data_IF_565306908970
#
_entry.id   IF_565306908970
#
_cell.length_a   1.000
_cell.length_b   1.000
_cell.length_c   1.000
_cell.angle_alpha   90.00
_cell.angle_beta   90.00
_cell.angle_gamma   90.00
#
_symmetry.space_group_name_H-M   'P 1'
#
loop_
_entity.id
_entity.type
_entity.pdbx_description
1 polymer ?
#
# COMPACT_ATOMS: atom_id res chain seq x y z
N UNK A 1 -1.25 -53.42 5.39
CA UNK A 1 -0.35 -52.99 5.46
C UNK A 1 0.94 -52.20 4.58
N UNK A 2 0.84 -50.51 4.18
CA UNK A 2 1.79 -50.27 3.63
C UNK A 2 3.18 -50.18 4.42
N UNK A 3 4.38 -50.66 3.92
CA UNK A 3 5.67 -50.23 4.17
C UNK A 3 5.76 -49.21 4.26
N UNK A 4 5.88 -48.02 5.10
CA UNK A 4 6.92 -47.37 5.13
C UNK A 4 7.94 -47.01 3.87
N UNK A 5 7.81 -46.47 3.32
CA UNK A 5 9.58 -45.96 2.40
C UNK A 5 10.58 -44.97 3.96
N UNK A 6 11.47 -45.49 3.63
CA UNK A 6 13.13 -45.33 4.14
C UNK A 6 13.29 -43.93 3.70
N UNK A 7 13.74 -42.94 4.40
CA UNK A 7 14.65 -41.49 3.93
C UNK A 7 15.54 -41.67 2.19
N UNK A 8 15.66 -42.73 2.31
CA UNK A 8 17.22 -43.15 0.91
C UNK A 8 15.84 -43.84 -0.50
N UNK A 9 14.78 -44.26 0.04
CA UNK A 9 13.96 -44.28 -0.84
C UNK A 9 12.88 -43.57 -1.46
N UNK A 10 12.78 -42.40 -0.41
CA UNK A 10 12.34 -41.53 -1.11
C UNK A 10 12.87 -39.92 -1.44
N UNK A 11 14.46 -40.01 -1.51
CA UNK A 11 15.32 -39.28 -1.81
C UNK A 11 15.49 -39.82 -3.50
N UNK A 12 15.55 -41.08 -3.66
CA UNK A 12 15.91 -41.99 -4.93
C UNK A 12 14.90 -42.03 -5.68
N UNK A 13 13.54 -41.97 -5.12
CA UNK A 13 12.42 -41.43 -6.16
C UNK A 13 11.96 -40.61 -6.52
N UNK A 14 12.95 -38.88 -5.95
CA UNK A 14 12.39 -37.96 -6.50
C UNK A 14 13.87 -37.47 -6.93
N UNK A 15 14.98 -37.57 -7.21
CA UNK A 15 16.91 -37.64 -7.19
C UNK A 15 17.27 -38.88 -8.09
N UNK A 16 17.57 -38.02 -9.26
CA UNK A 16 18.63 -39.06 -10.46
C UNK A 16 19.60 -39.55 -9.13
N UNK A 17 19.97 -41.05 -8.97
CA UNK A 17 21.74 -41.38 -8.20
C UNK A 17 22.76 -41.10 -9.02
N UNK A 18 22.94 -40.71 -10.09
CA UNK A 18 24.07 -40.60 -10.75
C UNK A 18 24.92 -39.28 -10.54
N UNK A 19 23.40 -37.94 -10.89
CA UNK A 19 23.90 -36.85 -10.72
C UNK A 19 23.36 -35.96 -10.10
N UNK A 20 22.42 -36.65 -9.17
CA UNK A 20 21.48 -35.76 -7.45
C UNK A 20 20.47 -34.43 -8.46
N UNK A 21 20.00 -34.56 -9.84
CA UNK A 21 19.00 -33.67 -10.32
C UNK A 21 17.81 -34.15 -9.75
N UNK A 22 17.12 -33.20 -9.30
CA UNK A 22 15.54 -33.67 -9.26
C UNK A 22 14.45 -33.88 -11.03
N UNK A 23 13.74 -35.23 -10.30
CA UNK A 23 13.16 -36.08 -11.08
C UNK A 23 11.78 -35.67 -11.61
N UNK A 24 11.78 -34.35 -11.90
CA UNK A 24 10.51 -33.19 -12.12
C UNK A 24 10.46 -32.97 -13.82
N UNK A 25 10.20 -34.19 -14.51
CA UNK A 25 9.61 -33.30 -15.95
C UNK A 25 8.12 -32.52 -16.20
N UNK A 26 7.90 -31.47 -16.49
CA UNK A 26 6.91 -30.94 -17.22
C UNK A 26 6.92 -30.66 -17.96
N UNK A 27 6.14 -31.56 -19.12
CA UNK A 27 6.41 -31.72 -20.84
C UNK A 27 4.52 -30.70 -20.48
N UNK A 28 4.79 -29.70 -21.86
CA UNK A 28 3.61 -29.29 -22.62
C UNK A 28 3.96 -29.45 -23.75
N UNK A 29 3.57 -29.85 -25.04
CA UNK A 29 3.51 -30.69 -26.39
C UNK A 29 5.15 -29.81 -26.82
N UNK A 30 5.65 -28.82 -26.53
CA UNK A 30 6.62 -28.01 -27.30
C UNK A 30 7.73 -27.62 -26.55
N UNK A 31 7.71 -27.77 -24.98
CA UNK A 31 8.93 -27.12 -23.98
C UNK A 31 9.47 -28.48 -22.79
N UNK A 32 10.37 -28.41 -22.54
CA UNK A 32 10.69 -28.91 -20.93
C UNK A 32 11.66 -27.92 -20.60
N UNK A 33 10.62 -28.30 -19.10
CA UNK A 33 11.00 -27.35 -18.37
C UNK A 33 11.96 -28.43 -17.13
N UNK A 34 13.54 -27.78 -16.73
CA UNK A 34 14.43 -28.74 -16.41
C UNK A 34 14.81 -27.62 -14.90
N UNK A 35 14.55 -28.35 -13.91
CA UNK A 35 15.03 -27.42 -12.60
C UNK A 35 16.41 -28.76 -11.82
N UNK A 36 17.39 -28.03 -12.15
CA UNK A 36 19.11 -27.87 -11.45
C UNK A 36 18.91 -27.74 -10.04
N UNK A 37 19.32 -28.34 -9.14
CA UNK A 37 19.89 -27.54 -7.94
C UNK A 37 21.57 -27.32 -7.85
N UNK A 38 21.90 -26.84 -8.16
CA UNK A 38 23.67 -26.06 -7.37
C UNK A 38 23.80 -26.63 -6.51
N UNK A 39 24.80 -27.74 -6.18
CA UNK A 39 25.12 -27.66 -4.81
C UNK A 39 26.32 -26.56 -4.19
N UNK A 40 27.43 -26.21 -5.48
CA UNK A 40 28.44 -24.57 -4.87
C UNK A 40 27.29 -23.21 -4.48
N UNK A 41 26.59 -23.06 -5.60
CA UNK A 41 25.74 -21.96 -5.30
C UNK A 41 24.37 -21.84 -4.26
N UNK A 42 24.20 -23.15 -3.71
CA UNK A 42 22.70 -23.49 -3.12
C UNK A 42 21.50 -23.03 -3.72
N UNK A 43 21.52 -22.68 -5.25
CA UNK A 43 20.92 -22.00 -5.87
C UNK A 43 20.18 -23.19 -6.80
N UNK A 44 18.38 -23.45 -7.38
CA UNK A 44 17.86 -23.88 -8.03
C UNK A 44 17.75 -23.12 -8.98
N UNK A 45 18.10 -23.67 -10.42
CA UNK A 45 18.27 -22.75 -11.99
C UNK A 45 16.98 -24.24 -12.21
N UNK A 46 16.51 -22.80 -13.49
CA UNK A 46 15.70 -23.37 -14.54
C UNK A 46 16.35 -23.57 -15.76
N UNK A 47 16.02 -24.34 -16.28
CA UNK A 47 16.41 -24.37 -17.79
C UNK A 47 15.21 -24.62 -18.36
N UNK A 48 14.86 -23.86 -19.60
CA UNK A 48 14.11 -24.32 -20.96
C UNK A 48 15.01 -25.11 -22.08
N UNK A 49 14.47 -26.22 -22.43
CA UNK A 49 15.43 -26.50 -23.97
C UNK A 49 14.56 -26.83 -24.93
N UNK A 50 14.81 -26.39 -26.03
CA UNK A 50 13.41 -26.49 -26.92
C UNK A 50 13.51 -25.23 -28.35
N UNK A 51 13.79 -24.02 -28.05
CA UNK A 51 13.21 -22.88 -28.98
C UNK A 51 14.42 -23.02 -30.39
N UNK A 52 13.76 -23.39 -31.04
CA UNK A 52 14.34 -23.75 -32.15
C UNK A 52 14.39 -22.15 -33.39
N UNK A 53 14.99 -21.29 -33.42
CA UNK A 53 14.96 -20.35 -34.37
C UNK A 53 14.20 -18.94 -34.28
N UNK A 54 14.45 -18.40 -33.18
CA UNK A 54 14.51 -17.08 -32.90
C UNK A 54 15.22 -16.40 -31.99
N UNK A 55 15.89 -15.07 -32.22
CA UNK A 55 16.98 -14.18 -32.03
C UNK A 55 17.22 -14.79 -30.21
N UNK A 56 18.22 -14.59 -29.65
CA UNK A 56 18.11 -15.32 -28.12
C UNK A 56 17.30 -14.37 -27.17
N UNK A 57 16.27 -14.65 -26.50
CA UNK A 57 15.63 -14.33 -26.05
C UNK A 57 16.59 -13.78 -24.52
N UNK A 58 17.16 -12.31 -24.69
CA UNK A 58 17.12 -11.86 -23.66
C UNK A 58 16.53 -12.17 -22.29
N UNK A 59 16.65 -12.46 -21.39
CA UNK A 59 16.01 -12.78 -20.15
C UNK A 59 15.95 -11.13 -19.51
N UNK A 60 14.63 -10.77 -19.46
CA UNK A 60 14.86 -9.24 -19.68
C UNK A 60 15.33 -8.97 -17.78
N UNK A 61 15.50 -10.22 -16.88
CA UNK A 61 16.46 -10.05 -15.47
C UNK A 61 17.78 -10.33 -15.63
N UNK A 62 18.19 -10.79 -17.18
CA UNK A 62 19.46 -10.28 -17.11
C UNK A 62 20.11 -9.05 -17.30
N UNK A 63 19.18 -8.31 -18.01
CA UNK A 63 19.71 -6.75 -18.60
C UNK A 63 19.34 -6.25 -17.07
N UNK A 64 18.47 -6.39 -16.26
CA UNK A 64 18.21 -6.00 -15.28
C UNK A 64 19.40 -6.17 -13.93
N UNK A 65 19.87 -7.22 -14.38
CA UNK A 65 21.40 -7.14 -13.63
C UNK A 65 22.22 -6.69 -13.58
N UNK A 66 22.67 -6.17 -15.14
CA UNK A 66 23.89 -5.39 -15.85
C UNK A 66 23.56 -3.83 -15.60
N UNK A 67 22.23 -3.23 -15.44
CA UNK A 67 22.18 -2.33 -15.01
C UNK A 67 22.48 -1.35 -13.65
N UNK A 68 22.58 -1.77 -12.89
CA UNK A 68 22.64 -1.37 -11.36
C UNK A 68 23.91 -1.02 -11.82
N UNK A 69 24.38 0.33 -11.52
CA UNK A 69 25.72 0.54 -11.67
C UNK A 69 25.95 1.17 -10.09
N UNK A 70 27.17 0.06 -9.27
CA UNK A 70 27.50 0.19 -8.32
C UNK A 70 27.58 1.43 -7.61
N UNK A 71 26.18 1.62 -7.17
CA UNK A 71 25.72 3.19 -6.36
C UNK A 71 24.26 3.14 -5.46
N UNK A 72 23.30 1.90 -6.14
CA UNK A 72 22.25 1.28 -5.31
C UNK A 72 22.04 1.20 -3.83
N UNK A 73 22.90 1.79 -2.86
CA UNK A 73 22.27 2.53 -1.55
C UNK A 73 21.52 3.81 -1.91
N UNK A 74 21.13 4.33 -2.68
CA UNK A 74 20.64 5.16 -2.62
C UNK A 74 18.82 5.08 -2.88
N UNK A 75 18.45 4.50 -2.27
CA UNK A 75 16.88 4.52 -1.90
C UNK A 75 15.76 4.73 -2.62
N UNK A 76 15.70 4.60 -3.92
CA UNK A 76 14.50 4.19 -4.58
C UNK A 76 14.73 4.56 -5.91
N UNK A 77 14.25 3.52 -6.75
CA UNK A 77 13.56 3.84 -8.16
C UNK A 77 12.78 4.91 -8.46
N UNK A 78 12.92 5.97 -9.80
CA UNK A 78 12.03 6.54 -9.93
C UNK A 78 11.45 6.46 -11.56
N UNK A 79 10.31 6.31 -11.87
CA UNK A 79 9.58 6.09 -13.36
C UNK A 79 8.36 6.90 -13.27
N UNK A 80 7.89 7.06 -14.71
CA UNK A 80 6.81 8.51 -15.30
C UNK A 80 7.58 9.16 -15.34
N UNK A 81 6.44 10.18 -16.10
CA UNK A 81 6.93 11.56 -16.11
C UNK A 81 5.33 12.58 -16.01
N UNK A 82 4.97 13.12 -15.07
CA UNK A 82 3.56 13.97 -14.78
C UNK A 82 4.15 15.36 -14.62
N UNK A 83 3.35 16.15 -15.70
CA UNK A 83 3.20 17.48 -15.07
C UNK A 83 2.27 18.34 -13.94
N UNK A 84 2.47 19.21 -13.07
CA UNK A 84 1.85 19.64 -12.74
C UNK A 84 1.49 19.28 -11.30
N UNK A 85 0.77 19.83 -10.23
CA UNK A 85 0.81 19.80 -8.42
C UNK A 85 -0.37 19.38 -8.48
N UNK A 86 -0.42 18.62 -6.90
CA UNK A 86 -1.67 17.93 -6.33
C UNK A 86 -2.20 16.98 -7.13
N UNK A 87 -1.20 16.16 -8.16
CA UNK A 87 -2.08 15.33 -9.09
C UNK A 87 -2.77 14.17 -8.67
N UNK A 88 -2.06 13.46 -7.82
CA UNK A 88 -3.01 12.46 -6.99
C UNK A 88 -2.86 11.95 -5.79
N UNK A 89 -3.94 11.49 -4.92
CA UNK A 89 -3.84 10.98 -3.76
C UNK A 89 -4.18 9.28 -3.45
N UNK A 90 -3.70 8.81 -2.33
CA UNK A 90 -4.46 7.25 -2.26
C UNK A 90 -3.48 6.51 -3.36
N UNK A 91 -3.11 5.43 -3.04
CA UNK A 91 -2.79 4.35 -3.57
C UNK A 91 -3.52 3.24 -3.43
N UNK A 92 -4.61 2.40 -4.13
CA UNK A 92 -5.13 0.98 -4.14
C UNK A 92 -4.34 0.16 -4.94
N UNK A 93 -3.77 -1.26 -4.36
CA UNK A 93 -4.22 -2.24 -5.29
C UNK A 93 -5.22 -2.80 -4.99
N UNK A 94 -5.19 -3.04 -6.76
CA UNK A 94 -6.54 -3.84 -7.24
C UNK A 94 -6.35 -5.28 -7.90
N UNK A 95 -7.68 -6.19 -7.36
CA UNK A 95 -6.97 -7.28 -7.76
C UNK A 95 -6.08 -7.57 -9.47
N UNK A 96 -6.47 -6.92 -10.29
CA UNK A 96 -5.35 -7.00 -11.65
C UNK A 96 -4.18 -6.60 -11.46
N UNK A 97 -3.74 -6.45 -10.25
CA UNK A 97 -2.33 -6.21 -10.14
C UNK A 97 -1.55 -4.93 -10.00
N UNK A 98 -2.65 -4.18 -10.62
CA UNK A 98 -2.42 -2.54 -10.72
C UNK A 98 -2.26 -1.89 -9.50
N UNK A 99 -1.81 -0.64 -9.56
CA UNK A 99 -1.99 0.67 -8.34
C UNK A 99 -2.82 1.28 -8.82
N UNK A 100 -4.04 2.04 -8.28
CA UNK A 100 -5.12 2.80 -8.64
C UNK A 100 -4.88 3.83 -8.08
N UNK A 101 -4.39 5.61 -8.29
CA UNK A 101 -4.31 6.91 -7.93
C UNK A 101 -5.50 7.55 -7.64
N UNK A 102 -6.24 8.19 -6.57
CA UNK A 102 -7.51 9.17 -6.87
C UNK A 102 -6.67 10.51 -7.43
N UNK A 103 -7.72 10.57 -8.74
CA UNK A 103 -7.41 12.04 -9.08
C UNK A 103 -8.11 13.38 -8.34
N UNK A 104 -7.21 13.67 -7.35
CA UNK A 104 -7.05 15.04 -6.28
C UNK A 104 -7.33 16.10 -7.30
N UNK A 105 -6.37 16.77 -7.79
CA UNK A 105 -6.27 17.70 -8.68
C UNK A 105 -5.96 17.54 -10.31
N UNK A 106 -5.98 16.39 -10.71
CA UNK A 106 -5.17 15.92 -12.16
C UNK A 106 -7.12 15.53 -12.65
N UNK A 107 -6.84 16.12 -13.80
CA UNK A 107 -8.22 15.42 -14.47
C UNK A 107 -8.69 13.98 -14.78
N UNK A 108 -7.20 12.85 -14.46
CA UNK A 108 -7.68 11.62 -14.77
C UNK A 108 -6.76 10.99 -13.76
N UNK A 109 -7.48 9.75 -13.08
CA UNK A 109 -6.98 8.54 -12.77
C UNK A 109 -5.41 7.63 -12.78
N UNK A 110 -4.68 8.42 -12.02
CA UNK A 110 -2.98 7.27 -12.87
C UNK A 110 -3.31 5.79 -12.19
N UNK A 111 -3.15 4.70 -13.30
CA UNK A 111 -2.77 3.48 -13.03
C UNK A 111 -1.55 3.26 -12.89
N UNK A 112 -1.24 2.37 -12.16
CA UNK A 112 0.47 2.01 -12.20
C UNK A 112 0.64 0.68 -12.36
N UNK A 113 1.24 -0.26 -13.21
CA UNK A 113 1.76 -1.78 -13.62
C UNK A 113 3.00 -1.88 -12.56
N UNK A 114 2.96 -2.04 -11.44
CA UNK A 114 4.11 -2.10 -11.00
C UNK A 114 5.17 -3.70 -11.53
N UNK A 115 4.89 -4.25 -12.01
CA UNK A 115 5.45 -5.62 -12.98
C UNK A 115 6.58 -4.71 -13.61
N UNK A 116 6.02 -4.19 -14.54
CA UNK A 116 7.27 -3.22 -15.55
C UNK A 116 6.97 -1.71 -15.54
N UNK A 117 6.73 -1.20 -14.33
CA UNK A 117 6.31 0.48 -14.12
C UNK A 117 6.17 1.31 -15.06
N UNK A 118 5.27 0.34 -15.78
CA UNK A 118 4.56 1.11 -17.03
C UNK A 118 3.55 2.12 -16.03
N UNK A 119 2.85 3.00 -16.47
CA UNK A 119 1.25 3.87 -16.41
C UNK A 119 0.48 4.22 -17.33
N UNK A 120 -0.95 4.32 -17.21
CA UNK A 120 -1.69 4.73 -17.62
C UNK A 120 -2.93 5.64 -17.17
N UNK A 121 -3.17 6.60 -17.31
CA UNK A 121 -3.99 7.42 -17.40
C UNK A 121 -5.74 7.33 -17.46
N UNK A 122 -7.07 7.19 -16.90
CA UNK A 122 -7.90 6.69 -17.06
C UNK A 122 -9.27 7.96 -16.33
N UNK A 123 -10.01 8.44 -17.34
CA UNK A 123 -11.08 8.98 -17.44
C UNK A 123 -10.63 10.26 -17.98
N UNK A 124 -11.44 10.95 -17.50
CA UNK A 124 -11.49 12.81 -17.63
C UNK A 124 -12.55 13.61 -16.41
N UNK A 125 -11.92 13.79 -15.91
CA UNK A 125 -12.32 14.72 -14.46
C UNK A 125 -11.93 16.34 -14.49
N UNK A 126 -13.29 17.03 -14.41
CA UNK A 126 -12.96 18.46 -13.96
C UNK A 126 -12.34 18.73 -12.62
N UNK A 127 -12.47 20.04 -12.52
CA UNK A 127 -11.70 20.56 -10.93
C UNK A 127 -10.91 20.66 -10.26
N UNK A 128 -10.77 20.63 -8.69
CA UNK A 128 -9.58 20.31 -8.54
C UNK A 128 -10.36 19.90 -6.56
N UNK A 129 -9.06 19.06 -6.35
CA UNK A 129 -8.71 18.93 -4.84
C UNK A 129 -10.29 17.53 -4.79
N UNK A 130 -10.71 16.95 -5.59
CA UNK A 130 -11.91 15.95 -5.85
C UNK A 130 -12.03 15.00 -4.67
N UNK A 131 -11.30 14.80 -4.98
CA UNK A 131 -11.01 12.86 -4.33
C UNK A 131 -9.30 12.62 -3.61
N UNK A 132 -9.54 11.96 -2.53
CA UNK A 132 -8.07 11.88 -1.76
C UNK A 132 -7.84 10.40 -1.56
N UNK A 133 -8.64 9.70 -1.51
CA UNK A 133 -7.92 8.11 -1.43
C UNK A 133 -9.18 6.86 -1.89
N UNK A 134 -8.97 5.68 -2.24
CA UNK A 134 -9.49 5.16 -2.65
C UNK A 134 -9.78 3.56 -1.32
N UNK A 135 -10.57 2.74 -1.44
CA UNK A 135 -10.36 1.61 -0.93
C UNK A 135 -10.73 0.61 -1.45
N UNK A 136 -10.13 -0.25 -1.94
CA UNK A 136 -10.59 -1.69 -2.69
C UNK A 136 -12.32 -2.31 -1.83
N UNK A 137 -13.02 -2.49 -2.52
CA UNK A 137 -13.97 -3.14 -1.53
C UNK A 137 -14.45 -4.71 -2.04
N UNK A 138 -15.18 -5.41 -1.30
CA UNK A 138 -15.29 -6.52 -2.02
C UNK A 138 -16.26 -7.43 -3.08
N UNK A 139 -16.61 -6.31 -3.62
CA UNK A 139 -16.85 -6.45 -5.02
C UNK A 139 -16.02 -6.44 -6.05
N UNK A 140 -14.69 -5.73 -6.11
CA UNK A 140 -13.63 -5.65 -7.03
C UNK A 140 -13.65 -4.30 -7.21
N UNK A 141 -14.61 -3.24 -6.69
CA UNK A 141 -14.15 -2.29 -7.50
C UNK A 141 -13.57 -1.24 -6.21
N UNK A 142 -12.88 0.21 -6.32
CA UNK A 142 -12.61 1.44 -6.04
C UNK A 142 -13.55 2.49 -5.87
N UNK A 143 -13.36 2.71 -3.97
CA UNK A 143 -14.08 3.53 -4.17
C UNK A 143 -13.46 4.83 -3.50
N UNK A 144 -13.49 6.34 -4.25
CA UNK A 144 -12.37 7.16 -3.60
C UNK A 144 -13.70 8.03 -2.77
N UNK A 145 -12.91 8.65 -1.58
CA UNK A 145 -13.33 9.19 -0.58
C UNK A 145 -13.61 10.93 -1.40
N UNK A 146 -15.14 11.34 -1.43
CA UNK A 146 -15.56 12.57 -1.94
C UNK A 146 -15.07 14.22 -1.20
N UNK A 147 -13.72 14.10 -1.39
CA UNK A 147 -13.32 15.47 -0.45
C UNK A 147 -14.19 16.62 -0.73
N UNK A 148 -13.63 17.25 -1.95
CA UNK A 148 -14.38 18.49 -2.88
C UNK A 148 -15.35 18.24 -3.64
N UNK A 149 -15.13 16.90 -4.11
CA UNK A 149 -16.48 16.49 -5.06
C UNK A 149 -17.36 16.39 -4.47
N UNK A 150 -18.23 16.59 -5.10
CA UNK A 150 -20.17 16.13 -4.37
C UNK A 150 -20.05 14.46 -4.83
N UNK A 151 -19.54 14.02 -5.27
CA UNK A 151 -20.04 12.38 -5.65
C UNK A 151 -18.82 11.43 -4.92
N UNK A 152 -18.87 10.21 -4.83
CA UNK A 152 -17.91 9.64 -4.68
C UNK A 152 -17.33 8.79 -6.24
N UNK A 153 -15.70 8.87 -6.30
CA UNK A 153 -15.47 8.32 -7.38
C UNK A 153 -15.19 6.85 -7.44
N UNK A 154 -15.88 5.93 -8.12
CA UNK A 154 -16.08 4.59 -8.20
C UNK A 154 -15.64 3.91 -9.40
N UNK A 155 -13.86 3.11 -9.36
CA UNK A 155 -13.81 2.82 -10.40
C UNK A 155 -13.61 1.52 -10.47
N UNK A 156 -13.47 0.75 -11.89
CA UNK A 156 -13.86 -0.60 -11.81
C UNK A 156 -12.25 -1.27 -12.43
N UNK A 157 -11.44 -2.04 -11.94
CA UNK A 157 -10.13 -1.98 -11.97
C UNK A 157 -10.48 -3.08 -13.46
N UNK A 158 -11.38 -4.05 -13.65
CA UNK A 158 -11.32 -4.93 -14.47
C UNK A 158 -11.51 -4.70 -15.79
N UNK A 159 -12.55 -3.05 -15.95
CA UNK A 159 -12.45 -3.05 -17.46
C UNK A 159 -11.94 -1.17 -17.40
N UNK A 160 -11.28 -0.52 -16.32
CA UNK A 160 -11.40 0.57 -16.13
C UNK A 160 -12.53 1.23 -15.99
N UNK A 161 -13.47 0.88 -16.15
CA UNK A 161 -14.77 1.93 -16.54
C UNK A 161 -14.99 2.81 -14.79
N UNK A 162 -15.59 4.08 -14.86
CA UNK A 162 -15.56 4.58 -13.68
C UNK A 162 -16.87 5.10 -13.44
N UNK A 163 -18.11 5.13 -12.48
CA UNK A 163 -18.83 5.66 -11.80
C UNK A 163 -18.58 6.82 -10.56
N UNK A 164 -19.98 7.73 -10.76
CA UNK A 164 -19.98 8.79 -9.80
C UNK A 164 -21.51 8.85 -8.96
N UNK A 165 -21.12 8.21 -7.98
CA UNK A 165 -22.54 8.03 -7.07
C UNK A 165 -22.81 8.66 -6.05
N UNK A 166 -23.59 9.29 -5.02
CA UNK A 166 -23.79 10.43 -4.10
C UNK A 166 -24.35 11.50 -4.42
N UNK A 167 -24.59 12.45 -3.60
CA UNK A 167 -24.57 13.96 -3.95
C UNK A 167 -24.13 14.42 -2.40
N UNK A 168 -23.36 15.12 -2.14
CA UNK A 168 -23.06 15.42 -0.96
C UNK A 168 -22.21 16.74 -1.26
N UNK A 169 -22.91 18.08 -0.43
CA UNK A 169 -22.63 19.46 -0.55
C UNK A 169 -21.64 19.93 0.60
N UNK A 170 -20.64 21.08 0.71
CA UNK A 170 -19.49 20.77 1.31
C UNK A 170 -18.16 21.03 0.53
N UNK A 171 -17.30 21.40 1.30
CA UNK A 171 -16.14 21.46 0.90
C UNK A 171 -15.00 20.57 2.19
N UNK A 172 -13.70 20.04 1.70
CA UNK A 172 -12.99 19.22 2.35
C UNK A 172 -13.81 18.46 3.54
N UNK A 173 -14.61 17.29 2.81
CA UNK A 173 -15.72 16.81 3.51
C UNK A 173 -14.68 15.42 4.54
N UNK A 174 -13.87 14.23 3.08
CA UNK A 174 -13.98 13.28 4.10
C UNK A 174 -12.15 12.94 3.49
N UNK A 175 -11.30 12.72 4.23
CA UNK A 175 -9.72 12.56 3.68
C UNK A 175 -9.17 10.92 3.50
N UNK A 176 -10.04 10.33 4.58
CA UNK A 176 -9.42 8.37 4.59
C UNK A 176 -10.78 7.97 4.63
N UNK A 177 -10.41 6.91 3.92
CA UNK A 177 -11.57 5.53 4.01
C UNK A 177 -10.83 4.16 4.88
N UNK A 178 -12.25 3.48 4.85
CA UNK A 178 -11.49 2.17 5.69
C UNK A 178 -12.67 1.52 4.76
N UNK A 179 -12.25 -0.02 4.90
CA UNK A 179 -13.24 -1.16 4.28
C UNK A 179 -13.21 -1.75 6.16
N UNK A 180 -14.43 -2.06 6.24
CA UNK A 180 -14.49 -2.80 7.75
C UNK A 180 -15.38 -4.02 7.16
N UNK A 181 -15.16 -4.94 8.37
CA UNK A 181 -15.34 -6.53 8.32
C UNK A 181 -16.92 -6.62 8.02
N UNK A 182 -17.36 -5.87 8.17
CA UNK A 182 -19.20 -5.83 7.68
C UNK A 182 -19.14 -5.88 6.16
N UNK A 183 -18.09 -5.26 5.44
CA UNK A 183 -17.96 -5.25 3.85
C UNK A 183 -18.54 -3.74 3.40
N UNK A 184 -19.23 -2.68 4.60
CA UNK A 184 -19.05 -1.51 4.22
C UNK A 184 -17.82 -0.76 3.96
N UNK A 185 -17.90 0.75 3.88
CA UNK A 185 -16.21 1.56 3.86
C UNK A 185 -16.79 2.61 4.73
N UNK A 186 -16.67 3.22 5.61
CA UNK A 186 -16.33 4.68 6.16
C UNK A 186 -15.46 5.62 6.10
N UNK A 187 -15.64 6.66 5.64
CA UNK A 187 -14.93 7.60 5.27
C UNK A 187 -15.00 8.69 6.26
N UNK A 188 -13.65 8.71 6.14
CA UNK A 188 -13.00 9.61 7.81
C UNK A 188 -13.33 10.93 7.52
N UNK A 189 -14.03 11.35 8.56
CA UNK A 189 -14.66 13.33 8.74
C UNK A 189 -13.42 13.95 8.93
N UNK A 190 -12.76 15.17 8.09
CA UNK A 190 -12.09 15.97 7.73
C UNK A 190 -12.43 16.96 8.23
N UNK A 191 -13.26 17.82 7.66
CA UNK A 191 -14.36 18.51 7.89
C UNK A 191 -15.64 18.67 7.82
N UNK A 192 -16.22 17.39 7.27
CA UNK A 192 -17.54 17.22 7.90
C UNK A 192 -17.80 16.54 8.98
N UNK A 193 -19.30 17.11 9.21
CA UNK A 193 -20.12 16.97 10.89
C UNK A 193 -19.92 15.41 10.77
N UNK A 194 -20.17 14.77 10.01
CA UNK A 194 -20.70 13.29 10.13
C UNK A 194 -19.65 12.39 9.47
N UNK A 195 -19.73 10.83 9.51
CA UNK A 195 -18.76 9.74 9.39
C UNK A 195 -19.52 9.97 7.87
N UNK A 196 -18.85 9.14 6.57
CA UNK A 196 -20.06 9.28 5.39
C UNK A 196 -19.69 7.53 5.58
N UNK A 197 -20.48 6.47 5.59
CA UNK A 197 -20.88 5.05 5.03
C UNK A 197 -21.34 4.75 4.02
N UNK A 198 -20.44 3.83 3.08
CA UNK A 198 -20.58 3.57 1.81
C UNK A 198 -20.85 1.96 1.40
N UNK A 199 -21.95 1.48 1.47
CA UNK A 199 -21.90 -0.16 1.10
C UNK A 199 -22.41 -0.33 -0.46
N UNK A 200 -21.06 -1.17 -0.44
CA UNK A 200 -20.79 -1.38 -1.55
C UNK A 200 -21.54 -2.44 -2.65
N UNK A 201 -22.48 -3.13 -1.92
CA UNK A 201 -23.47 -4.09 -2.71
C UNK A 201 -24.72 -3.33 -3.49
N UNK A 202 -25.41 -2.13 -3.08
CA UNK A 202 -25.95 -1.72 -3.68
C UNK A 202 -25.93 0.03 -3.51
N UNK A 203 -24.52 0.48 -3.63
CA UNK A 203 -24.07 1.99 -3.58
C UNK A 203 -24.96 3.08 -2.57
N UNK A 204 -25.91 2.16 -1.72
CA UNK A 204 -26.24 3.24 -0.97
C UNK A 204 -25.38 4.12 -0.03
N UNK A 205 -25.36 5.02 0.80
CA UNK A 205 -24.51 5.57 1.93
C UNK A 205 -26.17 5.94 3.54
N UNK A 206 -24.99 6.38 4.10
CA UNK A 206 -25.47 6.92 5.03
C UNK A 206 -24.40 7.72 6.27
N UNK A 207 -25.20 8.90 6.78
CA UNK A 207 -24.13 9.67 7.16
C UNK A 207 -24.62 9.08 9.07
N UNK A 208 -23.58 8.76 10.00
CA UNK A 208 -23.39 8.74 11.09
C UNK A 208 -22.45 9.89 11.95
N UNK A 209 -23.09 9.91 13.09
CA UNK A 209 -22.47 10.85 14.30
C UNK A 209 -22.39 11.87 14.22
N UNK A 210 -21.57 13.29 14.78
CA UNK A 210 -21.85 14.05 14.85
C UNK A 210 -20.83 15.09 15.57
N UNK A 211 -19.86 15.46 14.33
CA UNK A 211 -18.20 16.06 15.21
C UNK A 211 -17.88 17.27 14.72
N UNK A 212 -17.86 18.35 15.00
CA UNK A 212 -18.12 19.38 14.66
C UNK A 212 -16.33 19.74 14.70
N UNK A 213 -16.21 21.03 13.88
CA UNK A 213 -14.70 21.46 13.58
C UNK A 213 -14.02 20.89 11.95
N UNK A 214 -12.98 21.28 11.76
CA UNK A 214 -12.38 21.44 11.00
C UNK A 214 -10.75 20.89 10.63
N UNK A 215 -10.32 19.92 9.91
CA UNK A 215 -8.83 19.13 9.85
C UNK A 215 -9.34 17.86 11.42
N UNK A 216 -10.23 17.46 11.73
CA UNK A 216 -10.13 16.90 12.81
C UNK A 216 -9.22 15.18 12.52
N UNK A 217 -9.33 14.73 11.51
CA UNK A 217 -9.19 13.45 11.63
C UNK A 217 -8.70 13.44 10.03
N UNK A 218 -7.35 12.27 9.54
CA UNK A 218 -7.14 12.14 8.51
C UNK A 218 -7.61 10.68 7.95
N UNK A 219 -6.28 9.58 8.45
CA UNK A 219 -6.25 7.87 7.92
C UNK A 219 -6.85 7.74 9.07
N UNK A 220 -6.73 6.49 8.48
CA UNK A 220 -7.73 5.65 9.94
C UNK A 220 -7.08 3.89 9.46
N UNK A 221 -7.02 3.15 10.53
CA UNK A 221 -6.69 1.84 10.09
C UNK A 221 -8.51 1.00 10.76
N UNK A 222 -8.18 -0.37 10.17
CA UNK A 222 -8.84 -1.09 10.94
C UNK A 222 -8.25 -1.89 11.75
N UNK A 223 -8.43 -2.35 12.98
CA UNK A 223 -8.07 -2.89 14.09
C UNK A 223 -8.38 -4.53 14.22
N UNK A 224 -7.47 -5.35 14.99
CA UNK A 224 -7.93 -6.42 15.10
C UNK A 224 -9.24 -6.77 16.18
N UNK A 225 -9.38 -5.81 16.86
CA UNK A 225 -11.28 -5.93 17.27
C UNK A 225 -12.29 -5.45 16.54
N UNK A 226 -11.65 -5.05 15.50
CA UNK A 226 -13.01 -4.83 14.31
C UNK A 226 -13.20 -3.37 14.62
N UNK A 227 -12.52 -2.32 14.96
CA UNK A 227 -12.81 -1.19 15.16
C UNK A 227 -12.00 -0.37 14.34
N UNK A 228 -11.92 0.73 14.16
CA UNK A 228 -11.64 1.63 12.84
C UNK A 228 -11.02 3.10 14.02
N UNK A 229 -9.92 3.12 13.65
CA UNK A 229 -9.25 4.00 14.58
C UNK A 229 -8.34 5.51 13.50
N UNK A 230 -9.06 6.55 13.72
CA UNK A 230 -8.64 7.69 12.51
C UNK A 230 -7.46 8.43 13.50
N UNK A 231 -6.65 8.61 12.80
CA UNK A 231 -5.40 9.62 13.34
C UNK A 231 -5.51 11.28 13.83
N UNK A 232 -5.59 11.69 15.24
CA UNK A 232 -5.83 13.29 14.98
C UNK A 232 -5.09 13.85 14.47
N UNK A 233 -5.54 14.54 13.70
CA UNK A 233 -4.97 15.76 12.60
C UNK A 233 -4.94 17.13 13.73
N UNK A 234 -6.00 17.60 13.76
CA UNK A 234 -6.34 18.65 14.28
C UNK A 234 -7.01 18.47 15.33
N UNK A 235 -7.56 17.42 15.66
CA UNK A 235 -8.37 16.69 17.02
C UNK A 235 -7.47 16.67 18.02
N UNK A 236 -7.85 17.14 19.37
CA UNK A 236 -7.21 16.70 20.73
C UNK A 236 -7.48 14.87 20.46
N UNK A 237 -8.42 13.95 20.32
CA UNK A 237 -8.44 13.01 20.47
C UNK A 237 -8.45 12.23 19.00
N UNK A 238 -8.42 10.74 19.15
CA UNK A 238 -8.67 9.69 18.25
C UNK A 238 -10.42 9.61 18.48
N UNK A 239 -10.34 9.19 16.98
CA UNK A 239 -11.59 8.93 16.68
C UNK A 239 -11.76 7.36 16.24
N UNK A 240 -12.56 6.35 17.25
CA UNK A 240 -13.07 4.99 17.29
C UNK A 240 -14.29 4.83 16.55
N UNK A 241 -14.54 4.32 15.84
CA UNK A 241 -15.62 4.25 15.03
C UNK A 241 -16.11 2.24 15.57
N UNK A 242 -17.21 1.86 15.75
CA UNK A 242 -17.74 0.49 15.80
C UNK A 242 -18.47 0.15 14.53
N UNK A 243 -18.06 -0.66 13.63
CA UNK A 243 -18.75 -0.93 12.77
C UNK A 243 -20.42 -1.90 12.88
N UNK A 244 -20.20 -2.59 13.97
CA UNK A 244 -21.17 -3.61 14.07
C UNK A 244 -22.33 -2.81 14.19
N UNK A 245 -22.16 -1.84 15.06
CA UNK A 245 -23.86 -1.08 15.35
C UNK A 245 -23.61 0.83 15.15
N UNK A 246 -22.27 1.19 14.17
CA UNK A 246 -22.57 2.05 13.88
C UNK A 246 -21.85 3.36 14.57
N UNK A 247 -21.77 2.57 16.16
CA UNK A 247 -21.50 3.57 16.98
C UNK A 247 -19.88 4.13 16.98
N UNK A 248 -19.23 5.62 17.57
CA UNK A 248 -18.30 6.14 17.63
C UNK A 248 -17.60 7.04 18.99
N UNK A 249 -16.35 6.61 19.41
CA UNK A 249 -16.22 6.95 20.64
C UNK A 249 -14.88 8.12 20.06
N UNK A 250 -14.72 8.95 21.15
CA UNK A 250 -13.28 9.62 21.31
C UNK A 250 -12.26 9.29 22.33
N UNK A 251 -11.05 9.12 21.90
CA UNK A 251 -9.82 8.78 22.89
C UNK A 251 -8.77 9.41 22.84
N UNK A 252 -8.09 9.19 23.85
CA UNK A 252 -7.03 10.02 24.18
C UNK A 252 -7.09 11.98 24.48
N UNK A 253 -5.78 12.29 24.37
CA UNK A 253 -5.53 13.75 24.64
C UNK A 253 -4.61 14.38 24.12
N UNK A 254 -4.52 14.82 22.94
CA UNK A 254 -2.83 15.36 21.94
C UNK A 254 -3.53 16.83 21.95
N UNK A 255 -1.78 17.37 22.24
CA UNK A 255 -1.96 18.78 21.88
C UNK A 255 -1.50 18.88 20.32
N UNK A 256 -1.75 20.26 19.89
CA UNK A 256 -0.92 20.71 18.55
C UNK A 256 -1.87 20.05 17.48
N UNK A 257 -1.64 21.20 15.88
CA UNK A 257 -1.80 20.96 15.04
C UNK A 257 -0.82 20.14 13.75
N UNK A 258 -2.04 19.32 12.46
CA UNK A 258 -1.28 18.82 11.48
C UNK A 258 -0.37 17.49 11.90
N UNK A 259 -0.84 17.24 13.57
CA UNK A 259 -0.33 15.93 14.09
C UNK A 259 -0.02 14.98 13.24
N UNK A 260 -0.44 13.98 13.43
CA UNK A 260 -0.67 12.52 12.42
C UNK A 260 -1.80 12.52 11.30
N UNK A 261 -1.32 11.91 10.03
CA UNK A 261 -2.22 11.90 9.24
C UNK A 261 -2.27 10.32 8.30
N UNK A 262 -2.01 9.64 8.49
CA UNK A 262 -2.08 8.35 7.66
C UNK A 262 -1.88 7.31 8.92
N UNK A 263 -2.87 6.31 8.91
CA UNK A 263 -1.91 4.98 10.24
C UNK A 263 -1.95 3.59 9.60
N UNK A 264 -1.08 3.01 10.07
CA UNK A 264 -0.66 1.85 9.64
C UNK A 264 -1.04 0.62 10.82
N UNK A 265 -1.85 -0.48 10.54
CA UNK A 265 -1.65 -1.56 11.27
C UNK A 265 -0.22 -2.69 11.32
N UNK A 266 0.32 -2.64 12.31
CA UNK A 266 1.40 -3.21 12.32
C UNK A 266 1.07 -5.12 12.77
N UNK A 267 2.02 -6.06 12.37
CA UNK A 267 1.63 -7.36 12.89
C UNK A 267 1.49 -7.39 14.74
N UNK A 268 2.15 -6.95 14.84
CA UNK A 268 1.52 -6.96 16.56
C UNK A 268 -0.01 -6.56 17.45
N UNK A 269 -0.97 -6.19 16.49
CA UNK A 269 -2.22 -5.37 16.23
C UNK A 269 -2.14 -4.04 17.03
N UNK A 270 -1.31 -3.73 17.19
CA UNK A 270 -1.25 -1.78 17.04
C UNK A 270 -0.61 -0.68 16.12
N UNK A 271 -1.86 0.09 16.13
CA UNK A 271 -1.71 1.05 15.08
C UNK A 271 -0.80 1.97 15.27
N UNK A 272 -0.02 2.62 13.65
CA UNK A 272 1.12 3.24 13.85
C UNK A 272 0.64 4.91 12.98
N UNK A 273 0.54 5.98 13.95
CA UNK A 273 0.22 7.08 12.99
C UNK A 273 1.07 7.61 12.52
N UNK A 274 1.08 8.31 11.10
CA UNK A 274 2.90 8.52 10.21
C UNK A 274 2.57 10.20 10.98
N UNK A 275 3.74 10.90 11.40
CA UNK A 275 3.93 11.90 12.35
C UNK A 275 4.34 12.99 10.88
N UNK A 276 3.37 13.45 10.49
CA UNK A 276 3.21 14.74 9.66
C UNK A 276 3.82 15.94 9.99
N UNK A 277 3.28 16.55 11.18
CA UNK A 277 3.75 17.28 11.73
C UNK A 277 3.96 17.00 13.28
N UNK A 278 3.64 15.74 13.98
CA UNK A 278 3.56 15.67 15.26
C UNK A 278 5.19 15.32 15.47
N UNK A 279 6.19 16.01 16.60
CA UNK A 279 7.46 15.43 16.72
C UNK A 279 7.87 14.06 16.92
N UNK A 280 7.02 13.15 17.14
CA UNK A 280 6.67 11.98 17.24
C UNK A 280 5.77 11.47 16.89
N UNK A 281 5.80 9.76 16.83
CA UNK A 281 5.04 8.83 16.25
C UNK A 281 3.78 8.32 17.06
N UNK A 282 2.63 8.44 17.07
CA UNK A 282 1.91 7.82 18.12
C UNK A 282 1.67 6.51 17.47
N UNK A 283 0.90 5.49 18.79
CA UNK A 283 0.99 4.26 18.66
C UNK A 283 -0.19 3.78 19.34
N UNK A 284 -1.78 3.68 19.02
CA UNK A 284 -2.02 3.31 19.69
C UNK A 284 -2.52 1.17 19.77
N UNK A 285 -2.58 1.10 20.77
CA UNK A 285 -2.89 -0.08 21.34
C UNK A 285 -4.68 -0.43 21.09
N UNK A 286 -5.06 -1.23 20.21
CA UNK A 286 -6.29 -1.24 20.47
C UNK A 286 -7.21 -2.02 21.38
N UNK A 287 -6.13 -3.16 22.02
CA UNK A 287 -6.77 -4.35 23.32
C UNK A 287 -7.22 -3.49 24.05
N UNK A 288 -6.19 -2.20 24.76
CA UNK A 288 -6.86 -1.56 25.87
C UNK A 288 -7.09 0.24 25.68
N UNK A 289 -6.76 0.57 23.99
CA UNK A 289 -7.06 1.92 24.19
C UNK A 289 -5.70 2.94 24.41
N UNK A 290 -4.80 2.04 25.45
CA UNK A 290 -3.46 3.05 25.54
C UNK A 290 -2.91 3.66 24.04
N UNK A 291 -2.02 4.38 24.63
CA UNK A 291 -0.78 5.61 23.59
C UNK A 291 -0.07 5.38 24.00
N UNK A 292 1.04 5.49 23.37
CA UNK A 292 2.36 5.28 23.34
C UNK A 292 2.99 6.56 21.99
N UNK A 293 4.23 7.59 22.99
CA UNK A 293 4.64 8.52 21.96
C UNK A 293 6.03 8.18 21.68
N UNK A 294 6.91 8.02 20.76
CA UNK A 294 8.84 7.81 20.33
C UNK A 294 8.93 8.29 19.30
N UNK A 295 10.30 8.83 19.36
CA UNK A 295 10.69 9.12 18.19
C UNK A 295 10.98 10.83 18.46
N UNK A 296 11.80 11.50 17.51
CA UNK A 296 11.76 12.96 17.48
C UNK A 296 12.28 13.16 16.10
N UNK A 297 10.88 14.34 15.80
CA UNK A 297 11.33 15.10 14.49
C UNK A 297 11.08 16.15 14.40
N UNK A 298 11.88 17.06 13.84
CA UNK A 298 11.49 18.13 13.42
C UNK A 298 11.09 18.94 12.19
N UNK A 299 10.64 19.82 11.77
CA UNK A 299 9.46 20.63 10.69
C UNK A 299 8.20 20.26 10.33
N UNK A 300 7.51 20.05 9.47
CA UNK A 300 6.05 20.09 9.11
C UNK A 300 5.97 19.41 8.12
N UNK A 301 4.53 19.07 7.96
CA UNK A 301 4.21 18.19 6.53
C UNK A 301 5.39 16.89 5.93
N UNK A 302 5.80 16.59 6.87
CA UNK A 302 7.10 15.66 6.26
C UNK A 302 6.84 14.41 5.34
N UNK A 303 5.74 13.23 6.29
CA UNK A 303 5.31 12.27 6.14
C UNK A 303 3.61 12.43 5.98
N UNK A 304 2.81 11.58 5.18
CA UNK A 304 1.15 11.56 5.26
C UNK A 304 0.58 10.00 5.14
N UNK A 305 1.75 9.27 4.44
CA UNK A 305 1.07 8.03 4.66
C UNK A 305 2.48 7.07 5.40
N UNK A 306 1.90 5.79 5.44
CA UNK A 306 2.87 4.55 5.33
C UNK A 306 2.07 3.25 5.16
N UNK A 307 3.58 2.17 4.58
CA UNK A 307 2.47 0.90 4.26
C UNK A 307 3.73 0.31 5.17
N UNK A 308 3.12 -1.07 5.70
CA UNK A 308 3.80 -2.47 6.12
C UNK A 308 4.32 -3.12 4.95
N UNK A 309 5.86 -3.01 4.86
CA UNK A 309 6.58 -3.49 4.09
C UNK A 309 6.71 -5.43 4.52
N UNK A 310 6.50 -6.46 3.59
CA UNK A 310 6.80 -8.04 4.21
C UNK A 310 8.04 -8.27 4.96
N UNK A 311 9.00 -6.82 5.26
CA UNK A 311 9.78 -7.36 6.43
C UNK A 311 9.51 -6.59 7.59
N UNK A 312 8.37 -6.69 7.71
CA UNK A 312 7.69 -6.26 8.83
C UNK A 312 7.81 -4.56 9.61
N UNK A 313 9.03 -4.10 8.35
CA UNK A 313 9.30 -2.75 8.23
C UNK A 313 7.74 -1.64 7.96
N UNK A 314 7.27 -0.35 8.95
CA UNK A 314 6.41 0.45 7.93
C UNK A 314 7.44 1.56 7.32
N UNK A 315 7.08 2.10 6.24
CA UNK A 315 7.75 2.89 4.94
C UNK A 315 6.83 3.99 4.58
N UNK A 316 7.47 5.05 5.06
CA UNK A 316 6.68 5.97 4.99
C UNK A 316 7.51 7.26 3.89
N UNK A 317 7.07 7.42 2.59
CA UNK A 317 7.37 8.28 1.75
C UNK A 317 7.21 9.49 1.81
N UNK A 318 8.28 10.40 1.90
CA UNK A 318 8.24 12.11 2.06
C UNK A 318 7.51 12.76 0.83
N UNK A 319 6.80 13.62 1.80
CA UNK A 319 5.97 14.67 1.20
C UNK A 319 6.82 15.97 1.05
N UNK A 320 7.18 16.49 2.06
CA UNK A 320 8.31 17.48 2.85
C UNK A 320 9.49 17.48 2.75
N UNK A 321 9.46 16.04 3.88
CA UNK A 321 10.55 15.42 4.19
C UNK A 321 11.87 15.01 2.89
N UNK A 322 13.03 14.92 3.32
CA UNK A 322 14.03 14.87 2.31
C UNK A 322 13.93 13.37 2.13
N UNK A 323 13.60 12.90 3.40
CA UNK A 323 13.96 11.11 3.39
C UNK A 323 13.09 10.26 3.75
N UNK A 324 12.93 9.18 3.57
CA UNK A 324 11.84 8.11 3.79
C UNK A 324 12.20 7.68 5.18
N UNK A 325 11.08 7.63 5.80
CA UNK A 325 11.11 7.53 7.33
C UNK A 325 10.99 6.12 7.35
N UNK A 326 11.17 5.03 7.89
CA UNK A 326 11.27 3.53 8.17
C UNK A 326 10.92 3.44 9.85
N UNK A 327 10.02 2.89 9.87
CA UNK A 327 9.37 2.47 11.52
C UNK A 327 9.98 0.57 11.59
N UNK A 328 10.47 0.70 12.74
CA UNK A 328 10.43 -0.75 13.29
C UNK A 328 9.22 -0.82 14.54
N UNK A 329 8.23 -1.59 13.89
CA UNK A 329 7.18 -1.47 15.25
C UNK A 329 7.54 -2.50 16.14
N UNK A 330 8.71 -3.62 16.10
CA UNK A 330 8.94 -4.86 16.85
C UNK A 330 10.09 -4.28 18.27
N UNK A 331 10.17 -2.36 18.32
CA UNK A 331 11.45 -2.19 18.90
C UNK A 331 10.90 -0.70 19.36
N UNK A 332 10.41 -0.23 18.48
CA UNK A 332 9.74 1.08 18.28
C UNK A 332 10.96 2.09 18.41
N UNK A 333 11.86 1.68 17.23
CA UNK A 333 13.45 2.55 16.16
C UNK A 333 12.77 2.55 15.03
N UNK A 334 13.22 3.98 14.99
CA UNK A 334 12.79 4.46 13.42
C UNK A 334 14.75 4.60 12.51
N UNK A 335 14.38 4.62 11.32
CA UNK A 335 15.90 4.75 9.94
C UNK A 335 15.18 5.59 9.21
N UNK A 336 15.95 6.54 8.75
CA UNK A 336 15.72 7.35 7.67
C UNK A 336 16.61 6.71 6.43
N UNK A 337 16.07 7.35 4.93
CA UNK A 337 16.43 6.52 3.94
C UNK A 337 16.29 7.85 2.48
N UNK A 338 17.58 7.48 1.98
CA UNK A 338 17.10 8.14 0.83
C UNK A 338 17.33 9.63 0.88
N UNK A 339 17.53 10.30 -0.44
CA UNK A 339 17.49 11.63 -0.25
C UNK A 339 16.70 12.37 -1.36
N UNK A 340 15.99 13.06 -1.13
CA UNK A 340 14.88 13.60 -2.37
C UNK A 340 14.58 15.03 -2.21
N UNK A 341 15.44 15.67 -2.81
CA UNK A 341 15.19 17.28 -2.75
C UNK A 341 13.42 17.68 -3.56
N UNK A 342 13.13 18.91 -3.06
CA UNK A 342 11.87 19.44 -3.56
C UNK A 342 10.49 18.98 -2.54
N UNK A 343 9.54 20.02 -2.67
CA UNK A 343 8.75 20.13 -1.40
C UNK A 343 7.46 19.32 -2.21
N UNK A 344 6.21 18.79 -1.61
CA UNK A 344 4.61 17.99 -1.79
C UNK A 344 5.26 17.12 -2.71
N UNK A 345 5.94 16.01 -2.57
CA UNK A 345 6.69 15.14 -3.67
C UNK A 345 5.94 14.02 -3.68
N UNK A 346 5.19 13.28 -2.79
CA UNK A 346 4.67 11.94 -2.67
C UNK A 346 3.94 12.28 -1.87
N UNK A 347 2.27 12.08 -1.53
CA UNK A 347 1.30 12.22 -0.92
C UNK A 347 1.37 10.96 0.12
N UNK A 348 1.56 9.68 -0.21
CA UNK A 348 1.15 8.68 0.41
C UNK A 348 2.13 7.46 -0.33
N UNK A 349 1.87 6.00 0.31
CA UNK A 349 2.37 5.27 -0.57
C UNK A 349 1.83 3.77 0.04
N UNK A 350 1.80 2.84 -1.09
CA UNK A 350 1.31 1.50 -1.44
C UNK A 350 1.98 0.67 -1.56
N UNK A 351 1.60 -0.86 -1.06
CA UNK A 351 2.51 -2.39 -1.59
C UNK A 351 2.47 -2.69 -2.65
N UNK A 352 3.46 -2.97 -3.61
CA UNK A 352 2.69 -3.25 -4.64
C UNK A 352 2.77 -5.51 -3.95
N UNK A 353 2.19 -6.11 -5.58
CA UNK A 353 2.25 -7.68 -5.33
C UNK A 353 3.85 -8.04 -5.28
N UNK A 354 4.70 -7.47 -5.61
CA UNK A 354 6.31 -8.00 -6.10
C UNK A 354 7.21 -7.57 -4.33
N UNK A 355 5.95 -6.82 -3.22
CA UNK A 355 6.75 -6.09 -2.30
C UNK A 355 7.52 -4.90 -2.65
N UNK A 356 7.51 -4.26 -4.01
CA UNK A 356 7.69 -2.55 -3.72
C UNK A 356 6.54 -1.63 -3.18
N UNK A 357 7.21 -0.90 -2.09
CA UNK A 357 6.45 0.39 -1.95
C UNK A 357 6.38 1.14 -3.11
N UNK A 358 5.20 1.50 -3.29
CA UNK A 358 5.21 2.84 -4.40
C UNK A 358 4.81 4.25 -3.72
N UNK A 359 5.52 5.39 -3.90
CA UNK A 359 4.88 6.57 -3.57
C UNK A 359 4.32 7.07 -4.54
N UNK A 360 3.20 7.75 -4.35
CA UNK A 360 2.36 8.75 -5.15
C UNK A 360 2.78 9.65 -5.60
N UNK A 361 3.08 10.00 -6.69
CA UNK A 361 3.38 11.15 -7.24
C UNK A 361 2.66 12.30 -6.88
N UNK A 362 2.68 13.62 -6.49
CA UNK A 362 1.65 14.52 -5.71
C UNK A 362 2.30 15.40 -6.68
N UNK A 363 3.47 16.35 -6.39
CA UNK A 363 4.06 17.44 -6.93
C UNK A 363 5.10 16.81 -8.12
N UNK A 364 5.62 15.83 -7.55
CA UNK A 364 6.89 14.81 -7.93
C UNK A 364 6.51 14.64 -9.22
N UNK A 365 7.03 14.57 -10.50
CA UNK A 365 6.92 13.86 -12.07
C UNK A 365 6.98 12.64 -12.28
N UNK A 366 7.85 12.36 -11.23
CA UNK A 366 7.97 10.44 -11.04
C UNK A 366 7.17 9.78 -10.28
N UNK A 367 6.70 8.60 -10.01
CA UNK A 367 6.56 7.59 -9.13
C UNK A 367 8.10 7.41 -8.29
N UNK A 368 7.33 6.87 -7.19
CA UNK A 368 8.79 6.79 -6.07
C UNK A 368 8.78 5.07 -5.89
N UNK A 369 9.82 4.15 -6.19
CA UNK A 369 9.39 2.63 -6.14
C UNK A 369 11.02 2.69 -5.13
N UNK A 370 10.42 2.28 -3.87
CA UNK A 370 11.26 1.84 -2.62
C UNK A 370 11.27 0.33 -2.74
N UNK A 371 12.19 -0.66 -3.01
CA UNK A 371 12.84 -1.76 -2.58
C UNK A 371 12.86 -1.91 -0.79
N UNK A 372 12.48 -2.78 -0.13
CA UNK A 372 12.65 -3.14 1.43
C UNK A 372 13.61 -4.24 1.45
N UNK A 373 14.69 -4.05 2.71
CA UNK A 373 15.59 -5.20 2.54
C UNK A 373 16.93 -5.05 1.77
N UNK A 374 18.02 -5.29 2.45
CA UNK A 374 19.42 -6.19 1.77
C UNK A 374 19.11 -7.46 1.43
N UNK A 375 18.04 -8.22 0.55
CA UNK A 375 18.02 -9.27 -0.15
C UNK A 375 17.73 -9.81 -1.21
N UNK A 376 19.17 -9.90 -1.47
CA UNK A 376 18.95 -10.49 -3.20
C UNK A 376 18.04 -11.45 -3.41
N UNK A 377 17.60 -11.34 -5.04
CA UNK A 377 17.14 -12.71 -5.26
C UNK A 377 16.74 -13.78 -5.08
N UNK A 378 15.05 -13.75 -4.05
CA UNK A 378 14.88 -14.44 -3.26
C UNK A 378 13.51 -14.10 -2.99
N UNK A 379 12.39 -13.43 -4.36
CA UNK A 379 11.77 -13.41 -4.26
C UNK A 379 10.05 -14.41 -4.47
N UNK A 380 10.33 -15.62 -4.61
CA UNK A 380 9.77 -16.70 -5.03
C UNK A 380 9.07 -17.46 -3.64
N UNK A 381 9.47 -17.67 -2.25
CA UNK A 381 9.08 -17.74 -1.34
C UNK A 381 9.12 -16.84 -0.22
N UNK A 382 7.87 -16.35 -0.30
CA UNK A 382 7.15 -15.67 1.34
C UNK A 382 6.12 -14.82 0.61
N UNK A 383 5.22 -15.31 0.01
CA UNK A 383 3.39 -14.64 -0.04
C UNK A 383 3.26 -15.08 1.19
N UNK A 384 3.11 -13.97 2.35
CA UNK A 384 2.06 -14.38 3.13
C UNK A 384 1.59 -12.96 3.61
N UNK A 385 0.31 -12.94 3.74
CA UNK A 385 -0.06 -11.37 3.59
C UNK A 385 -0.34 -10.55 2.45
N UNK A 386 -1.44 -11.28 1.04
CA UNK A 386 -2.33 -10.66 1.19
C UNK A 386 -3.46 -10.67 1.79
N UNK A 387 -3.68 -9.73 2.33
CA UNK A 387 -5.28 -9.22 2.67
C UNK A 387 -6.14 -10.52 2.32
N UNK A 388 -6.27 -11.30 2.95
CA UNK A 388 -7.45 -12.05 2.79
C UNK A 388 -8.64 -12.25 3.77
N UNK A 389 -9.87 -11.43 2.75
CA UNK A 389 -11.08 -11.47 3.16
C UNK A 389 -11.54 -11.26 4.42
#
# INVERSE_FOLDING_TARGET
>A
MSKRKTSAEILNSVFDSADSRLKAKYKTEDEVLNLVFDQQSGRLKVNLEGAVGGAPHSNPLEAYASTDPAGALSGGLLFGDFSGTGKWRGGVLAPNGKVYCAPYSSTQILAINPTDNTTELIGSFGGSARWFGGVLAPNGKIYCAPYNSTQILVINPADNSTELIGSFGGTKKWAGAVLAPNGKIYCIPYDAAQILVINPADNSTELIGSFEGGAKWFGGALAPNGKIYCAPLNSAQILVIDPTDNSAEIIGSFSGTAKWYGCVLAPSGKIYCVPGGASQILVIDPSDNTTELFGSFSGSARWFGGVLAPDGKIYCVPYNAEQILVINPTDNSTEIMGSFSGSAKWWGCVLAPNGVVLGVPNNHEKVLAVRHGAHGAQWWALSAYTNKL
#
